data_IF_779938017396
#
_entry.id   IF_779938017396
#
_cell.length_a   1.000
_cell.length_b   1.000
_cell.length_c   1.000
_cell.angle_alpha   90.00
_cell.angle_beta   90.00
_cell.angle_gamma   90.00
#
_symmetry.space_group_name_H-M   'P 1'
#
loop_
_entity.id
_entity.type
_entity.pdbx_description
1 polymer ?
#
# COMPACT_ATOMS: atom_id res chain seq x y z
N UNK A 1 19.38 0.44 21.73
CA UNK A 1 18.88 0.91 21.38
C UNK A 1 19.00 0.67 19.80
N UNK A 2 18.42 0.29 18.83
CA UNK A 2 18.32 -0.09 17.07
C UNK A 2 19.34 1.17 16.75
N UNK A 3 20.12 0.73 15.91
CA UNK A 3 20.92 1.52 14.89
C UNK A 3 19.72 2.30 14.22
N UNK A 4 20.38 3.72 13.47
CA UNK A 4 19.32 4.21 12.48
C UNK A 4 18.98 3.74 11.18
N UNK A 5 20.04 2.72 11.37
CA UNK A 5 19.90 1.64 10.09
C UNK A 5 19.09 0.36 9.91
N UNK A 6 18.82 0.17 11.14
CA UNK A 6 17.74 -1.21 11.32
C UNK A 6 16.26 -0.54 11.41
N UNK A 7 16.70 0.67 11.48
CA UNK A 7 14.99 1.52 12.15
C UNK A 7 13.97 1.53 10.71
N UNK A 8 15.26 2.44 9.57
CA UNK A 8 14.96 2.45 8.49
C UNK A 8 14.07 1.53 7.59
N UNK A 9 15.30 0.29 7.76
CA UNK A 9 14.64 -1.27 6.76
C UNK A 9 13.77 -1.45 7.63
N UNK A 10 13.16 -1.52 8.84
CA UNK A 10 12.29 -1.62 9.47
C UNK A 10 10.72 -0.75 8.74
N UNK A 11 10.92 -0.04 8.57
CA UNK A 11 10.04 1.37 7.92
C UNK A 11 9.73 0.86 7.12
N UNK A 12 11.07 0.54 5.92
CA UNK A 12 10.81 -0.13 4.58
C UNK A 12 10.13 -1.10 4.21
N UNK A 13 10.14 -1.90 5.07
CA UNK A 13 9.58 -3.73 5.31
C UNK A 13 8.25 -3.34 5.34
N UNK A 14 7.50 -2.33 6.36
CA UNK A 14 6.58 -2.12 6.44
C UNK A 14 5.70 -1.55 5.47
N UNK A 15 6.45 -0.70 4.72
CA UNK A 15 5.97 -0.30 3.47
C UNK A 15 5.64 -0.51 2.59
N UNK A 16 6.19 -1.76 2.44
CA UNK A 16 6.50 -2.85 1.33
C UNK A 16 5.16 -3.58 1.50
N UNK A 17 5.51 -4.75 3.04
CA UNK A 17 4.11 -5.27 3.56
C UNK A 17 2.61 -4.12 3.46
N UNK A 18 2.42 -3.05 3.70
CA UNK A 18 1.38 -2.32 3.09
C UNK A 18 0.81 -2.50 1.84
N UNK A 19 2.10 -2.13 1.02
CA UNK A 19 1.62 -2.07 -0.70
C UNK A 19 1.15 -3.73 -0.94
N UNK A 20 1.83 -4.68 -0.19
CA UNK A 20 1.32 -6.13 -0.75
C UNK A 20 0.29 -6.64 -0.51
N UNK A 21 -0.31 -6.33 0.36
CA UNK A 21 -1.83 -6.31 1.44
C UNK A 21 -2.66 -5.43 0.72
N UNK A 22 -2.57 -4.19 0.40
CA UNK A 22 -3.41 -3.37 -0.63
C UNK A 22 -3.36 -4.09 -1.97
N UNK A 23 -2.63 -4.65 -2.50
CA UNK A 23 -2.46 -5.22 -3.93
C UNK A 23 -3.59 -6.75 -3.86
N UNK A 24 -2.88 -7.19 -2.66
CA UNK A 24 -4.04 -8.65 -2.42
C UNK A 24 -5.25 -8.57 -2.26
N UNK A 25 -5.65 -7.47 -1.89
CA UNK A 25 -7.55 -6.95 -1.45
C UNK A 25 -7.93 -6.46 -2.45
N UNK A 26 -7.01 -5.94 -3.37
CA UNK A 26 -7.45 -4.87 -4.81
C UNK A 26 -7.58 -3.92 -4.68
N UNK A 27 -6.94 -3.55 -3.24
CA UNK A 27 -7.04 -1.65 -3.52
C UNK A 27 -6.16 -0.85 -4.50
N UNK A 28 -4.72 -1.33 -4.49
CA UNK A 28 -4.38 -1.01 -5.40
C UNK A 28 -4.52 -2.49 -6.81
N UNK A 29 -4.35 -1.79 -8.11
CA UNK A 29 -4.31 -3.09 -9.23
C UNK A 29 -3.38 -2.29 -10.36
N UNK A 30 -2.69 -3.47 -10.80
CA UNK A 30 -2.27 -2.99 -12.11
C UNK A 30 -3.12 -2.35 -13.34
N UNK A 31 -2.38 -1.58 -14.16
CA UNK A 31 -3.65 -0.63 -15.11
C UNK A 31 -3.21 -1.98 -16.18
N UNK A 32 -4.78 -2.00 -16.10
CA UNK A 32 -5.47 -3.25 -17.23
C UNK A 32 -4.60 -2.93 -18.59
N UNK A 33 -4.45 -2.00 -19.09
CA UNK A 33 -3.96 -1.58 -20.53
C UNK A 33 -3.19 -1.67 -20.87
N UNK A 34 -2.14 -0.87 -20.06
CA UNK A 34 0.11 -1.13 -20.02
C UNK A 34 0.16 -2.33 -19.27
N UNK A 35 0.22 -2.50 -17.95
CA UNK A 35 0.53 -3.72 -16.99
C UNK A 35 1.69 -3.17 -16.34
N UNK A 36 1.79 -2.12 -16.69
CA UNK A 36 3.69 -1.48 -16.40
C UNK A 36 3.60 -0.29 -14.89
N UNK A 37 1.96 0.48 -14.40
CA UNK A 37 1.41 1.13 -13.66
C UNK A 37 0.54 0.43 -12.58
N UNK A 38 1.04 0.63 -11.03
CA UNK A 38 -0.24 0.99 -9.96
C UNK A 38 -1.12 1.75 -10.21
N UNK A 39 -2.56 1.58 -10.42
CA UNK A 39 -3.62 2.57 -10.28
C UNK A 39 -4.32 2.16 -9.15
N UNK A 40 -4.75 2.90 -8.54
CA UNK A 40 -5.96 3.05 -7.45
C UNK A 40 -7.45 1.84 -8.15
N UNK A 41 -7.53 0.83 -7.29
CA UNK A 41 -8.34 0.09 -7.77
C UNK A 41 -10.06 0.75 -7.71
N UNK A 42 -10.27 1.64 -6.69
CA UNK A 42 -11.15 2.76 -6.62
C UNK A 42 -12.26 1.73 -5.64
N UNK A 43 -11.58 0.80 -5.58
CA UNK A 43 -12.51 -0.30 -4.34
C UNK A 43 -12.15 0.00 -3.02
N UNK A 44 -13.30 0.89 -2.07
CA UNK A 44 -13.11 0.88 -0.83
C UNK A 44 -13.42 0.49 -0.31
N UNK A 45 -13.70 -0.75 -0.39
CA UNK A 45 -13.73 -2.08 0.03
C UNK A 45 -12.14 -3.02 0.74
N UNK A 46 -11.61 -2.93 -0.51
CA UNK A 46 -10.49 -3.57 -0.61
C UNK A 46 -8.88 -2.64 0.35
N UNK A 47 -9.83 -1.45 0.37
CA UNK A 47 -9.00 -0.20 1.50
C UNK A 47 -9.49 -0.92 2.82
N UNK A 48 -10.68 -0.94 2.73
CA UNK A 48 -11.38 -1.53 4.57
C UNK A 48 -10.80 -2.74 4.71
N UNK A 49 -11.02 -3.56 3.74
CA UNK A 49 -9.93 -5.09 3.98
C UNK A 49 -8.58 -5.35 4.22
N UNK A 50 -7.95 -4.41 3.62
CA UNK A 50 -6.38 -3.80 4.63
C UNK A 50 -6.56 -4.03 5.34
N UNK A 51 -6.77 -2.56 5.94
CA UNK A 51 -7.05 -2.31 7.53
C UNK A 51 -7.24 -2.93 8.43
N UNK A 52 -8.14 -3.85 8.29
CA UNK A 52 -8.80 -5.02 8.84
C UNK A 52 -7.55 -6.08 8.61
N UNK A 53 -6.93 -6.80 8.04
CA UNK A 53 -5.88 -7.25 7.86
C UNK A 53 -4.74 -6.80 8.64
N UNK A 54 -4.10 -5.72 8.58
CA UNK A 54 -2.74 -5.34 9.09
C UNK A 54 -3.10 -4.91 10.72
N UNK A 55 -4.50 -4.19 10.58
CA UNK A 55 -4.18 -4.89 12.37
C UNK A 55 -4.81 -6.00 13.26
N UNK A 56 -5.15 -6.87 12.02
CA UNK A 56 -5.34 -7.97 12.92
C UNK A 56 -4.11 -8.65 12.98
N UNK A 57 -2.99 -8.76 12.28
CA UNK A 57 -1.60 -8.86 12.63
C UNK A 57 -0.66 -8.01 13.16
N UNK A 58 -0.81 -7.15 13.21
CA UNK A 58 -0.52 -6.20 14.65
C UNK A 58 -0.69 -6.71 16.17
N UNK A 59 -2.43 -7.34 16.09
CA UNK A 59 -3.01 -7.69 17.31
C UNK A 59 -2.41 -9.28 17.86
N UNK A 60 -1.79 -9.94 16.87
CA UNK A 60 -1.40 -11.08 16.83
C UNK A 60 0.64 -10.63 17.11
N UNK A 61 0.56 -9.87 17.06
CA UNK A 61 2.65 -9.34 16.90
C UNK A 61 3.27 -10.43 15.90
N UNK A 62 2.44 -10.10 14.87
CA UNK A 62 3.22 -10.55 13.50
C UNK A 62 3.80 -9.51 12.64
N UNK A 63 3.73 -7.91 12.84
CA UNK A 63 4.20 -7.18 12.37
C UNK A 63 4.62 -6.42 14.00
N UNK A 64 6.15 -5.49 13.70
CA UNK A 64 6.70 -5.02 14.39
C UNK A 64 6.28 -3.45 14.43
N UNK A 65 5.95 -2.99 15.39
CA UNK A 65 6.23 -1.05 15.40
C UNK A 65 4.89 -0.84 16.17
N UNK A 66 4.08 0.40 15.84
CA UNK A 66 2.66 1.08 16.81
C UNK A 66 2.19 0.62 15.79
N UNK A 67 0.57 0.75 16.10
CA UNK A 67 -0.40 0.68 15.29
C UNK A 67 -0.74 2.02 14.62
N UNK A 68 -0.32 3.02 14.97
CA UNK A 68 -0.33 3.93 13.91
C UNK A 68 0.97 4.24 12.44
N UNK A 69 2.39 3.40 13.01
CA UNK A 69 3.03 3.25 11.67
C UNK A 69 2.62 2.35 11.09
N UNK A 70 1.68 1.52 11.26
CA UNK A 70 1.06 0.46 10.51
C UNK A 70 0.23 1.39 9.89
N UNK A 71 -0.69 2.08 10.01
CA UNK A 71 -2.06 2.42 9.16
C UNK A 71 -1.29 4.09 8.67
N UNK A 72 -0.35 4.42 9.21
CA UNK A 72 0.54 5.33 8.27
C UNK A 72 0.94 4.73 6.90
N UNK A 73 1.82 3.85 7.01
CA UNK A 73 2.30 3.00 6.16
C UNK A 73 1.15 2.66 4.89
N UNK A 74 -0.23 2.06 5.24
CA UNK A 74 -1.32 2.10 4.64
C UNK A 74 -1.59 3.21 3.72
N UNK A 75 -1.69 4.14 4.52
CA UNK A 75 -2.32 5.83 4.39
C UNK A 75 -1.18 6.00 3.06
N UNK A 76 0.17 6.11 3.53
CA UNK A 76 1.37 6.31 2.52
C UNK A 76 1.32 5.68 0.95
N UNK A 77 1.27 4.56 1.25
CA UNK A 77 1.10 3.42 -0.05
C UNK A 77 -0.22 3.75 -0.89
N UNK A 78 -1.24 3.76 -0.55
CA UNK A 78 -2.71 4.45 -0.83
C UNK A 78 -2.57 6.11 -1.90
N UNK A 79 -1.74 7.08 -1.04
CA UNK A 79 -1.25 8.33 -1.08
C UNK A 79 -0.25 8.29 -2.80
N UNK A 80 0.41 7.03 -2.91
CA UNK A 80 1.64 7.30 -3.70
C UNK A 80 1.42 6.56 -5.00
N UNK A 81 0.13 6.07 -4.92
CA UNK A 81 -0.74 5.16 -6.17
C UNK A 81 -1.38 6.10 -7.32
N UNK A 82 -1.24 6.20 -8.69
CA UNK A 82 -2.25 7.57 -8.77
C UNK A 82 -3.75 6.70 -9.40
N UNK A 83 -4.67 7.66 -9.23
CA UNK A 83 -5.70 7.13 -9.44
C UNK A 83 -6.15 6.41 -10.98
N UNK A 84 -5.15 7.22 -11.81
CA UNK A 84 -5.49 6.73 -13.58
C UNK A 84 -3.99 6.10 -13.69
N UNK A 85 -3.87 5.56 -14.86
CA UNK A 85 -2.52 5.37 -15.23
C UNK A 85 -2.32 6.55 -16.09
N UNK A 86 -1.21 6.95 -15.83
CA UNK A 86 -0.38 8.33 -16.40
C UNK A 86 0.11 8.34 -17.51
N UNK A 87 0.60 6.86 -18.52
CA UNK A 87 0.74 6.41 -19.99
C UNK A 87 -0.75 6.33 -20.96
N UNK A 88 -1.88 5.42 -19.79
CA UNK A 88 -2.73 5.89 -20.38
C UNK A 88 -3.76 7.17 -20.67
N UNK A 89 -3.48 7.92 -19.85
CA UNK A 89 -3.78 8.84 -19.92
C UNK A 89 -3.58 9.84 -20.65
N UNK A 90 -2.33 9.57 -21.25
CA UNK A 90 -1.95 10.95 -22.53
C UNK A 90 -2.28 10.35 -23.45
N UNK A 91 -2.25 8.92 -23.83
CA UNK A 91 -2.91 8.51 -25.01
C UNK A 91 -4.33 8.50 -25.46
N UNK A 92 -5.22 8.73 -23.93
CA UNK A 92 -6.31 8.42 -24.45
C UNK A 92 -7.29 10.22 -24.35
N UNK A 93 -6.16 10.82 -24.09
CA UNK A 93 -6.82 12.70 -23.72
C UNK A 93 -6.84 13.44 -24.95
N UNK A 94 -7.65 13.19 -25.84
CA UNK A 94 -8.23 14.46 -26.81
C UNK A 94 -9.11 15.69 -26.10
#
# INVERSE_FOLDING_TARGET
MPSIDHEIGRLEGLDEHAIEVLKTHGAIAKCTDCGEHEVNGLYNEGVKATYAQVTREFKRGEIDGSLEEILHAVRNAMANVNIECPDCKRDHGE
#
